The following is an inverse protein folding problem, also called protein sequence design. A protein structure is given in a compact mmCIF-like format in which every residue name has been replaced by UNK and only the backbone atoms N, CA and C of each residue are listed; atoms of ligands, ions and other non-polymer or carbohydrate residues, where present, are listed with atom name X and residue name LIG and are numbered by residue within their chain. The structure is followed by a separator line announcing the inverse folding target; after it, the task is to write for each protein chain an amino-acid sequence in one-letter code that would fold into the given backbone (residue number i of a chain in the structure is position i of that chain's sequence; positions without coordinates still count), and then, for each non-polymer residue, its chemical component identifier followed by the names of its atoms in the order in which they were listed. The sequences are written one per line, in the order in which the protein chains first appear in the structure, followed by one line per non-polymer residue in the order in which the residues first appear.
data_IF_931958265297
#
_entry.id   IF_931958265297
#
_cell.length_a   1.000
_cell.length_b   1.000
_cell.length_c   1.000
_cell.angle_alpha   90.00
_cell.angle_beta   90.00
_cell.angle_gamma   90.00
#
_symmetry.space_group_name_H-M   'P 1'
#
loop_
_entity.id
_entity.type
_entity.pdbx_description
1 polymer ?
#
# COMPACT_ATOMS: atom_id res chain seq x y z
N UNK A 1 -16.44 1.71 16.84
CA UNK A 1 -15.01 2.08 17.44
C UNK A 1 -14.00 1.49 17.53
N UNK A 2 -14.27 0.16 18.51
CA UNK A 2 -12.97 -1.13 18.81
C UNK A 2 -12.92 -1.43 17.07
N UNK A 3 -13.00 -1.54 16.37
CA UNK A 3 -12.99 -1.68 14.55
C UNK A 3 -12.03 -1.00 14.87
N UNK A 4 -12.03 0.49 14.61
CA UNK A 4 -11.26 1.16 13.88
C UNK A 4 -9.53 1.18 14.51
N UNK A 5 -9.76 0.87 16.30
CA UNK A 5 -8.57 0.87 16.78
C UNK A 5 -7.68 -0.59 16.59
N UNK A 6 -8.13 -1.44 15.99
CA UNK A 6 -7.77 -2.93 15.35
C UNK A 6 -7.39 -2.55 14.11
N UNK A 7 -7.75 -1.70 13.22
CA UNK A 7 -7.39 -1.15 11.60
C UNK A 7 -6.30 -0.07 11.94
N UNK A 8 -6.37 0.77 13.11
CA UNK A 8 -5.16 1.27 13.09
C UNK A 8 -3.61 0.52 13.65
N UNK A 9 -3.75 -0.25 14.65
CA UNK A 9 -3.08 -1.10 15.10
C UNK A 9 -2.60 -1.95 13.83
N UNK A 10 -3.18 -2.17 13.27
CA UNK A 10 -3.35 -3.20 12.18
C UNK A 10 -2.19 -2.58 11.26
N UNK A 11 -2.32 -1.06 10.94
CA UNK A 11 -1.36 -0.05 10.35
C UNK A 11 -0.11 -0.11 10.77
N UNK A 12 -0.21 0.14 12.04
CA UNK A 12 1.16 -0.06 12.78
C UNK A 12 2.20 -1.02 12.32
N UNK A 13 1.74 -2.29 12.51
CA UNK A 13 1.96 -3.31 12.35
C UNK A 13 2.46 -3.57 11.04
N UNK A 14 2.05 -2.96 9.92
CA UNK A 14 2.36 -3.07 8.44
C UNK A 14 3.42 -2.42 8.15
N UNK A 15 3.43 -1.15 9.24
CA UNK A 15 4.46 -0.28 8.90
C UNK A 15 5.82 -0.41 9.48
N UNK A 16 5.97 -1.94 9.94
CA UNK A 16 6.75 -2.33 11.05
C UNK A 16 7.24 -3.60 9.84
N UNK A 17 6.25 -4.05 9.19
CA UNK A 17 6.50 -5.35 8.26
C UNK A 17 7.37 -4.84 6.78
N UNK A 18 6.86 -3.45 6.87
CA UNK A 18 7.55 -3.22 5.54
C UNK A 18 8.96 -2.50 5.70
N UNK A 19 9.45 -2.13 6.88
CA UNK A 19 10.51 -1.84 6.52
C UNK A 19 11.62 -2.87 7.08
N UNK A 20 11.16 -4.29 7.64
CA UNK A 20 11.03 -5.64 7.74
C UNK A 20 11.81 -6.29 6.26
N UNK A 21 10.82 -6.25 5.52
CA UNK A 21 10.96 -6.70 3.95
C UNK A 21 11.82 -5.98 2.81
N UNK A 22 13.12 -6.01 3.03
CA UNK A 22 14.25 -5.06 2.42
C UNK A 22 14.59 -5.91 1.43
N UNK A 23 14.76 -7.12 1.12
CA UNK A 23 15.07 -7.98 -0.11
C UNK A 23 14.22 -8.27 -1.34
N UNK A 24 12.98 -8.25 -1.78
CA UNK A 24 12.80 -8.82 -2.47
C UNK A 24 11.33 -7.28 -2.90
N UNK A 25 12.01 -6.41 -4.55
CA UNK A 25 10.96 -5.38 -4.68
C UNK A 25 9.61 -5.80 -4.68
N UNK A 26 8.92 -6.73 -5.38
CA UNK A 26 7.50 -7.86 -5.18
C UNK A 26 6.78 -7.57 -4.19
N UNK A 27 7.77 -7.89 -3.01
CA UNK A 27 7.15 -8.48 -1.41
C UNK A 27 7.13 -6.72 -0.91
N UNK A 28 7.74 -5.55 -0.71
CA UNK A 28 7.84 -4.73 -0.66
C UNK A 28 6.65 -3.67 -1.05
N UNK A 29 6.21 -4.71 -2.14
CA UNK A 29 5.23 -3.86 -3.12
C UNK A 29 3.73 -4.70 -2.63
N UNK A 30 3.52 -5.35 -2.27
CA UNK A 30 2.73 -6.16 -1.82
C UNK A 30 2.29 -5.34 -0.34
N UNK A 31 3.13 -5.29 0.48
CA UNK A 31 2.82 -4.40 1.53
C UNK A 31 2.23 -3.36 1.31
N UNK A 32 2.93 -2.42 0.99
CA UNK A 32 2.26 -0.90 0.61
C UNK A 32 1.07 -1.60 -0.03
N UNK A 33 0.38 -2.42 -0.81
CA UNK A 33 -0.86 -2.41 -1.30
C UNK A 33 -1.43 -2.34 -0.19
N UNK A 34 -0.97 -3.66 0.89
CA UNK A 34 -1.68 -3.87 2.10
C UNK A 34 -2.36 -2.11 3.01
N UNK A 35 -1.31 -1.59 2.69
CA UNK A 35 -1.48 -0.53 3.51
C UNK A 35 -2.67 0.70 3.10
N UNK A 36 -2.22 0.71 1.96
CA UNK A 36 -2.80 1.47 0.67
C UNK A 36 -4.62 0.75 1.43
N UNK A 37 -4.90 -0.26 0.81
CA UNK A 37 -6.37 -0.98 1.42
C UNK A 37 -6.63 -0.57 2.50
N UNK A 38 -5.74 -0.85 3.65
CA UNK A 38 -6.54 -0.70 4.80
C UNK A 38 -6.72 0.65 5.12
N UNK A 39 -5.93 1.82 5.08
CA UNK A 39 -6.12 3.22 5.00
C UNK A 39 -7.22 3.51 4.27
N UNK A 40 -7.69 3.09 3.06
CA UNK A 40 -9.35 3.15 2.31
C UNK A 40 -10.38 2.84 3.19
N UNK A 41 -10.14 1.20 3.56
CA UNK A 41 -11.25 0.71 4.35
C UNK A 41 -11.28 2.10 5.56
N UNK A 42 -10.64 2.48 6.14
CA UNK A 42 -10.14 3.33 7.18
C UNK A 42 -11.32 4.88 6.90
N UNK A 43 -11.00 4.83 6.05
CA UNK A 43 -11.47 6.23 5.08
C UNK A 43 -12.88 5.79 4.67
N UNK A 44 -13.15 5.00 4.51
CA UNK A 44 -14.75 4.75 3.90
C UNK A 44 -15.54 4.53 5.47
N UNK A 45 -15.01 4.34 6.69
CA UNK A 45 -15.59 4.23 7.80
C UNK A 45 -15.72 5.73 8.60
N UNK A 46 -14.33 6.72 8.53
CA UNK A 46 -14.93 8.11 8.65
C UNK A 46 -15.54 9.19 7.59
N UNK A 47 -16.07 8.52 6.45
CA UNK A 47 -16.90 9.36 5.83
C UNK A 47 -18.00 9.23 5.78
N UNK A 48 -17.82 7.56 5.99
CA UNK A 48 -19.63 7.62 6.35
C UNK A 48 -20.18 8.19 7.86
N UNK A 49 -19.22 8.23 8.32
CA UNK A 49 -19.58 8.67 10.06
C UNK A 49 -20.02 10.18 10.18
N UNK A 50 -19.31 10.92 9.39
CA UNK A 50 -18.99 12.45 8.44
C UNK A 50 -20.33 12.89 8.00
N UNK A 51 -21.21 11.74 6.83
CA UNK A 51 -21.86 12.49 6.40
C UNK A 51 -21.54 12.96 4.74
N UNK A 52 -20.55 12.71 4.92
CA UNK A 52 -20.07 13.44 3.87
C UNK A 52 -20.19 12.78 2.31
N UNK A 53 -20.13 13.25 1.16
CA UNK A 53 -20.23 12.83 -0.07
C UNK A 53 -18.75 11.23 0.04
N UNK A 54 -19.49 10.57 -0.84
CA UNK A 54 -18.38 9.44 -1.48
C UNK A 54 -17.41 9.96 -2.60
N UNK A 55 -17.44 11.18 -2.71
CA UNK A 55 -16.68 11.58 -3.99
C UNK A 55 -14.80 11.49 -3.72
N UNK A 56 -15.17 12.17 -2.16
CA UNK A 56 -13.15 11.91 -1.71
C UNK A 56 -12.55 10.56 -1.84
N UNK A 57 -13.42 9.77 -1.43
CA UNK A 57 -13.20 7.82 -1.59
C UNK A 57 -13.39 7.90 -2.77
N UNK A 58 -14.16 8.10 -3.94
CA UNK A 58 -13.71 7.55 -5.17
C UNK A 58 -12.39 8.08 -5.56
N UNK A 59 -12.20 9.24 -5.73
CA UNK A 59 -11.02 10.11 -5.99
C UNK A 59 -9.84 9.57 -5.32
N UNK A 60 -9.74 8.81 -4.07
CA UNK A 60 -8.57 8.10 -3.10
C UNK A 60 -8.27 7.13 -3.96
N UNK A 61 -9.39 6.40 -4.46
CA UNK A 61 -9.15 4.98 -4.75
C UNK A 61 -8.53 4.96 -6.36
N UNK A 62 -9.35 5.84 -7.20
CA UNK A 62 -8.26 5.91 -8.74
C UNK A 62 -6.76 6.41 -8.19
N UNK A 63 -6.56 7.34 -7.10
CA UNK A 63 -4.86 7.78 -7.43
C UNK A 63 -4.35 6.37 -6.00
N UNK A 64 -4.73 5.60 -5.24
CA UNK A 64 -4.47 4.37 -5.00
C UNK A 64 -4.14 3.56 -6.23
N UNK A 65 -5.00 3.02 -7.19
CA UNK A 65 -5.05 2.42 -8.13
C UNK A 65 -3.70 2.63 -9.24
N UNK A 66 -3.66 4.01 -9.47
CA UNK A 66 -2.74 4.72 -10.07
C UNK A 66 -1.14 4.54 -9.47
N UNK A 67 -1.01 4.81 -8.01
CA UNK A 67 0.33 4.43 -7.57
C UNK A 67 0.83 2.78 -7.96
N UNK A 68 0.01 1.77 -7.63
CA UNK A 68 -0.35 0.83 -8.15
C UNK A 68 0.68 0.14 -9.08
N UNK A 69 0.01 0.84 -10.01
CA UNK A 69 0.27 0.79 -12.00
C UNK A 69 1.97 1.21 -11.93
N UNK A 70 1.79 2.78 -11.53
CA UNK A 70 3.28 3.17 -11.04
C UNK A 70 4.62 2.26 -10.54
N UNK A 71 3.81 1.48 -9.45
CA UNK A 71 5.28 0.83 -8.82
C UNK A 71 5.76 -0.62 -9.44
N UNK A 72 4.60 -1.13 -10.47
CA UNK A 72 4.87 -2.20 -11.29
C UNK A 72 5.42 -2.08 -12.81
N UNK A 73 5.32 -0.89 -13.25
CA UNK A 73 5.96 -0.61 -14.16
C UNK A 73 7.37 -0.31 -13.83
N UNK A 74 7.99 0.21 -12.65
CA UNK A 74 8.91 0.64 -11.84
C UNK A 74 9.92 -0.81 -11.75
N UNK A 75 8.88 -1.49 -11.24
CA UNK A 75 9.63 -2.93 -10.96
C UNK A 75 9.67 -3.94 -12.49
N UNK A 76 9.12 -3.86 -13.68
CA UNK A 76 9.55 -4.33 -14.91
C UNK A 76 10.43 -3.72 -15.65
N UNK A 77 11.07 -2.39 -15.05
CA UNK A 77 11.96 -1.64 -15.96
C UNK A 77 13.61 -1.76 -15.11
N UNK A 78 13.21 -1.82 -13.67
CA UNK A 78 14.20 -2.75 -12.80
C UNK A 78 15.04 -4.14 -13.48
N UNK A 79 13.79 -5.26 -13.65
CA UNK A 79 14.02 -6.50 -13.84
C UNK A 79 14.66 -6.35 -15.36
N UNK A 80 14.26 -5.87 -16.27
CA UNK A 80 15.05 -5.36 -17.16
C UNK A 80 16.52 -4.96 -17.42
N UNK A 81 16.79 -4.21 -16.36
CA UNK A 81 18.22 -3.58 -16.38
C UNK A 81 19.33 -4.52 -15.52
N UNK A 82 18.49 -5.57 -14.20
CA UNK A 82 19.49 -5.96 -13.29
C UNK A 82 18.84 -7.42 -13.12
N UNK A 83 18.04 -8.15 -14.47
CA UNK A 83 18.06 -9.63 -14.55
C UNK A 83 17.12 -10.22 -13.55
N UNK A 84 17.23 -9.32 -11.74
CA UNK A 84 16.75 -10.24 -10.95
C UNK A 84 15.34 -8.79 -9.94
N UNK A 85 14.47 -9.36 -9.26
CA UNK A 85 13.97 -8.65 -8.44
C UNK A 85 14.32 -8.44 -6.94
N UNK A 86 15.56 -8.79 -6.93
CA UNK A 86 16.38 -8.24 -5.62
C UNK A 86 16.52 -6.61 -5.32
N UNK A 87 16.03 -6.18 -4.60
CA UNK A 87 16.32 -4.86 -4.28
C UNK A 87 18.31 -4.55 -4.25
N UNK A 88 18.53 -5.93 -3.52
CA UNK A 88 19.91 -5.36 -3.01
C UNK A 88 20.66 -6.65 -3.99
N UNK A 89 21.47 -6.28 -5.17
CA UNK A 89 22.15 -7.34 -5.36
C UNK A 89 23.46 -7.38 -4.57
N UNK A 90 23.13 -8.74 -3.89
CA UNK A 90 24.40 -9.37 -3.01
C UNK A 90 25.32 -9.31 -3.74
N UNK A 91 26.60 -8.76 -4.26
CA UNK A 91 27.82 -9.07 -5.27
C UNK A 91 28.06 -10.50 -4.31
#
# INVERSE_FOLDING_TARGET
MFILYLLSLLMVFLLLLFFSYQSVYLNALLVLESMVLSSLVLSLFLLSTSMNNLYIFMLLLTLGVCEAGLGLSLLMSYIKITGSSYIMSKF
#
